data_IF_130894865721
#
_entry.id   IF_130894865721
#
_cell.length_a   1.000
_cell.length_b   1.000
_cell.length_c   1.000
_cell.angle_alpha   90.00
_cell.angle_beta   90.00
_cell.angle_gamma   90.00
#
_symmetry.space_group_name_H-M   'P 1'
#
loop_
_entity.id
_entity.type
_entity.pdbx_description
1 polymer ?
#
# COMPACT_ATOMS: atom_id res chain seq x y z
N UNK A 1 34.24 18.80 -50.85
CA UNK A 1 33.93 18.04 -49.58
C UNK A 1 31.93 18.62 -49.53
N UNK A 2 31.23 19.08 -50.50
CA UNK A 2 30.23 19.21 -50.37
C UNK A 2 29.09 18.10 -50.87
N UNK A 3 29.82 17.02 -51.84
CA UNK A 3 28.94 15.94 -52.41
C UNK A 3 29.11 14.78 -52.13
N UNK A 4 29.81 14.37 -50.88
CA UNK A 4 29.86 13.00 -49.92
C UNK A 4 28.40 13.39 -48.54
N UNK A 5 28.15 14.66 -48.78
CA UNK A 5 26.50 15.03 -47.58
C UNK A 5 25.18 14.68 -47.87
N UNK A 6 25.14 14.81 -49.49
CA UNK A 6 23.92 14.61 -49.87
C UNK A 6 23.58 13.00 -49.97
N UNK A 7 24.37 12.06 -50.32
CA UNK A 7 23.75 10.55 -50.45
C UNK A 7 23.21 9.97 -49.37
N UNK A 8 24.27 10.50 -48.04
CA UNK A 8 23.65 10.18 -46.33
C UNK A 8 22.40 10.34 -46.14
N UNK A 9 21.72 11.89 -46.43
CA UNK A 9 20.39 11.97 -46.12
C UNK A 9 19.38 11.74 -47.15
N UNK A 10 19.36 10.98 -48.46
CA UNK A 10 18.56 10.18 -48.99
C UNK A 10 18.62 8.50 -48.54
N UNK A 11 19.81 8.10 -48.43
CA UNK A 11 19.72 6.74 -47.38
C UNK A 11 19.16 6.47 -46.47
N UNK A 12 18.59 7.57 -45.49
CA UNK A 12 18.01 7.78 -44.15
C UNK A 12 16.68 7.82 -44.12
N UNK A 13 16.30 8.24 -45.37
CA UNK A 13 14.63 8.15 -45.80
C UNK A 13 13.83 7.54 -46.08
N UNK A 14 14.82 6.33 -46.89
CA UNK A 14 14.57 4.92 -47.22
C UNK A 14 14.68 4.15 -45.96
N UNK A 15 15.10 4.20 -45.27
CA UNK A 15 14.56 3.17 -43.54
C UNK A 15 13.55 3.76 -42.66
N UNK A 16 12.82 5.18 -43.58
CA UNK A 16 11.68 5.23 -42.15
C UNK A 16 10.32 4.73 -42.64
N UNK A 17 10.02 4.02 -43.75
CA UNK A 17 9.08 3.96 -44.83
C UNK A 17 8.57 1.95 -44.26
N UNK A 18 9.92 1.39 -43.77
CA UNK A 18 9.45 0.17 -43.62
C UNK A 18 8.93 -0.27 -42.23
N UNK A 19 8.79 -0.03 -41.18
CA UNK A 19 8.52 -0.02 -40.06
C UNK A 19 6.88 0.34 -39.81
N UNK A 20 6.11 0.76 -40.43
CA UNK A 20 4.62 1.01 -40.14
C UNK A 20 3.71 0.01 -40.71
N UNK A 21 3.90 -0.96 -40.90
CA UNK A 21 3.10 -2.04 -41.67
C UNK A 21 3.13 -3.47 -40.66
N UNK A 22 2.54 -3.27 -39.78
CA UNK A 22 2.22 -4.70 -38.64
C UNK A 22 1.30 -4.18 -37.48
N UNK A 23 0.11 -3.95 -37.74
CA UNK A 23 -1.02 -3.91 -36.57
C UNK A 23 -1.79 -3.45 -36.43
N UNK A 24 -2.79 -3.51 -37.64
CA UNK A 24 -4.03 -2.58 -37.59
C UNK A 24 -4.87 -3.99 -38.49
N UNK A 25 -5.48 -4.58 -37.57
CA UNK A 25 -6.18 -5.63 -38.40
C UNK A 25 -7.41 -6.45 -36.85
N UNK A 26 -8.80 -6.17 -37.14
CA UNK A 26 -9.58 -6.41 -36.48
C UNK A 26 -10.18 -5.78 -35.15
N UNK A 27 -10.13 -5.20 -35.23
CA UNK A 27 -11.91 -4.50 -34.74
C UNK A 27 -12.76 -4.70 -35.46
N UNK A 28 -13.82 -5.53 -35.03
CA UNK A 28 -15.27 -5.57 -35.23
C UNK A 28 -16.13 -6.56 -34.52
N UNK A 29 -15.90 -6.16 -33.09
CA UNK A 29 -16.74 -7.07 -32.42
C UNK A 29 -18.06 -6.16 -31.49
N UNK A 30 -19.04 -5.94 -32.15
CA UNK A 30 -20.42 -5.72 -31.94
C UNK A 30 -20.46 -5.83 -30.49
N UNK A 31 -20.37 -4.70 -29.52
CA UNK A 31 -21.52 -5.24 -28.36
C UNK A 31 -21.97 -3.77 -27.92
N UNK A 32 -23.64 -4.44 -27.72
CA UNK A 32 -24.74 -4.03 -27.41
C UNK A 32 -24.68 -2.76 -26.84
N UNK A 33 -25.40 -1.52 -26.76
CA UNK A 33 -26.08 -0.60 -26.63
C UNK A 33 -26.83 -0.93 -24.95
N UNK A 34 -26.03 -1.08 -23.90
CA UNK A 34 -26.49 -1.09 -22.70
C UNK A 34 -27.56 0.53 -22.16
N UNK A 35 -28.66 0.97 -22.25
CA UNK A 35 -29.04 1.69 -21.68
C UNK A 35 -28.38 2.04 -20.38
N UNK A 36 -27.67 3.46 -19.99
CA UNK A 36 -27.48 3.97 -18.60
C UNK A 36 -28.62 4.55 -18.11
N UNK A 37 -29.47 4.14 -17.05
CA UNK A 37 -30.35 4.60 -16.40
C UNK A 37 -29.68 5.23 -15.68
N UNK A 38 -29.61 6.45 -15.99
CA UNK A 38 -29.68 7.86 -14.97
C UNK A 38 -31.04 7.79 -13.91
N UNK A 39 -30.15 7.11 -12.47
CA UNK A 39 -30.81 7.43 -11.50
C UNK A 39 -30.30 8.97 -10.91
N UNK A 40 -31.05 10.04 -11.12
CA UNK A 40 -31.24 10.87 -9.94
C UNK A 40 -31.86 10.64 -8.85
N UNK A 41 -30.41 10.76 -7.89
CA UNK A 41 -31.03 10.65 -6.73
C UNK A 41 -30.97 12.04 -6.07
N UNK A 42 -32.41 12.67 -6.12
CA UNK A 42 -32.43 13.88 -5.48
C UNK A 42 -32.26 13.80 -3.94
N UNK A 43 -31.14 14.25 -3.73
CA UNK A 43 -31.08 14.52 -2.06
C UNK A 43 -32.04 16.08 -1.78
N UNK A 44 -33.43 15.59 -1.37
CA UNK A 44 -34.16 16.46 -1.34
C UNK A 44 -33.37 17.24 0.61
N UNK A 45 -33.52 18.26 0.42
CA UNK A 45 -33.15 19.14 1.60
C UNK A 45 -34.26 19.23 2.45
N UNK A 46 -34.30 18.20 3.33
CA UNK A 46 -34.60 18.46 4.61
C UNK A 46 -35.00 19.22 5.76
N UNK A 47 -35.38 20.63 5.21
CA UNK A 47 -35.27 21.46 6.92
C UNK A 47 -36.53 20.69 7.80
N UNK A 48 -36.21 20.30 9.08
CA UNK A 48 -36.64 20.17 10.04
C UNK A 48 -36.52 21.56 10.82
N UNK A 49 -37.49 21.97 11.51
CA UNK A 49 -38.28 23.20 11.92
C UNK A 49 -37.98 22.79 13.29
N UNK A 50 -37.21 23.22 14.48
CA UNK A 50 -37.86 22.93 16.11
C UNK A 50 -39.60 23.13 16.29
N UNK A 51 -39.34 22.27 17.28
CA UNK A 51 -40.08 22.86 18.71
C UNK A 51 -39.33 22.00 19.84
N UNK A 52 -39.17 22.39 20.94
CA UNK A 52 -40.12 23.75 22.11
C UNK A 52 -39.46 22.83 23.12
N UNK A 53 -39.26 24.25 23.94
CA UNK A 53 -39.23 24.00 25.49
C UNK A 53 -39.99 23.01 26.29
N UNK A 54 -39.94 22.36 26.88
CA UNK A 54 -40.33 21.79 28.25
C UNK A 54 -39.42 21.58 29.48
N UNK A 55 -39.93 22.65 30.32
CA UNK A 55 -39.13 22.67 31.79
C UNK A 55 -40.22 21.52 32.35
N UNK A 56 -39.55 21.02 33.27
CA UNK A 56 -40.17 19.93 34.39
C UNK A 56 -39.12 20.65 35.68
N UNK A 57 -39.81 21.15 36.36
CA UNK A 57 -39.48 21.37 38.14
C UNK A 57 -40.06 20.68 38.71
N UNK A 58 -39.31 19.99 39.71
CA UNK A 58 -40.29 19.54 41.05
C UNK A 58 -39.31 18.11 41.54
N UNK A 59 -38.13 18.16 42.07
CA UNK A 59 -37.85 17.83 43.39
C UNK A 59 -38.40 15.83 43.35
N UNK A 60 -37.76 15.52 44.05
CA UNK A 60 -37.11 15.39 45.64
C UNK A 60 -35.77 14.98 45.72
N UNK A 61 -35.17 15.25 46.80
CA UNK A 61 -33.84 15.00 47.56
C UNK A 61 -33.92 13.43 47.99
N UNK A 62 -32.77 12.73 47.66
CA UNK A 62 -32.35 11.51 48.58
C UNK A 62 -30.81 11.72 48.41
N UNK A 63 -30.06 11.64 49.32
CA UNK A 63 -28.98 11.04 49.91
C UNK A 63 -27.48 10.92 48.66
N UNK A 64 -26.54 11.92 49.53
CA UNK A 64 -25.00 11.85 49.14
C UNK A 64 -24.01 10.35 49.27
N UNK A 65 -24.59 9.38 47.78
CA UNK A 65 -23.34 8.68 47.87
C UNK A 65 -22.80 9.36 46.49
N UNK A 66 -21.47 9.59 46.81
CA UNK A 66 -20.34 10.49 45.96
C UNK A 66 -19.68 9.19 45.08
N UNK A 67 -20.30 8.90 43.73
CA UNK A 67 -19.75 7.98 43.24
C UNK A 67 -18.49 8.74 42.75
N UNK A 68 -17.28 7.97 42.82
CA UNK A 68 -15.93 8.36 42.32
C UNK A 68 -16.23 8.03 40.86
N UNK A 69 -16.63 8.93 39.91
CA UNK A 69 -16.26 9.00 38.72
C UNK A 69 -15.06 8.86 38.20
N UNK A 70 -14.20 8.04 38.03
CA UNK A 70 -13.33 7.65 37.44
C UNK A 70 -13.63 7.69 35.84
N UNK A 71 -12.92 8.87 35.54
CA UNK A 71 -13.46 8.98 34.08
C UNK A 71 -12.60 8.15 33.88
N UNK A 72 -13.75 6.85 32.69
CA UNK A 72 -13.74 6.01 32.26
C UNK A 72 -12.67 5.87 31.35
N UNK A 73 -11.31 5.90 30.68
CA UNK A 73 -10.19 6.34 29.35
C UNK A 73 -11.38 5.61 28.41
N UNK A 74 -11.82 6.77 27.57
CA UNK A 74 -12.78 6.75 26.21
C UNK A 74 -12.16 5.91 25.65
N UNK A 75 -12.63 4.77 25.45
CA UNK A 75 -12.80 2.81 24.81
C UNK A 75 -12.36 3.73 22.95
N UNK A 76 -11.24 4.00 23.05
CA UNK A 76 -10.80 4.09 21.59
C UNK A 76 -11.44 2.93 20.78
N UNK A 77 -11.89 3.61 19.71
CA UNK A 77 -13.08 2.67 19.01
C UNK A 77 -11.36 1.64 18.15
N UNK A 78 -11.50 0.38 18.10
CA UNK A 78 -10.76 -0.51 17.55
C UNK A 78 -11.45 -0.35 15.99
N UNK A 79 -10.48 0.62 15.80
CA UNK A 79 -10.19 0.90 14.08
C UNK A 79 -8.98 1.24 13.58
N UNK A 80 -8.50 0.67 12.03
CA UNK A 80 -7.28 0.76 11.50
C UNK A 80 -7.06 2.23 11.85
N UNK A 81 -5.53 2.17 12.58
CA UNK A 81 -5.01 3.70 12.55
C UNK A 81 -4.45 3.66 11.34
N UNK A 82 -4.55 5.00 10.82
CA UNK A 82 -3.72 5.83 9.44
C UNK A 82 -3.36 6.60 9.66
N UNK A 83 -1.88 6.72 9.82
CA UNK A 83 -1.02 7.95 9.83
C UNK A 83 -0.38 8.54 8.29
N UNK A 84 -0.93 9.66 8.00
CA UNK A 84 0.38 9.86 6.62
C UNK A 84 1.74 10.30 7.14
N UNK A 85 2.07 9.92 5.62
CA UNK A 85 3.70 10.34 5.25
C UNK A 85 4.06 11.56 4.46
N UNK A 86 4.86 12.14 5.19
CA UNK A 86 5.41 13.10 4.00
C UNK A 86 7.25 12.53 3.67
N UNK A 87 7.35 12.58 2.44
CA UNK A 87 8.92 12.22 2.19
C UNK A 87 9.60 13.45 2.25
N UNK A 88 10.84 12.85 2.80
CA UNK A 88 11.93 13.64 2.75
C UNK A 88 13.24 13.72 2.11
N UNK A 89 13.52 12.18 1.73
CA UNK A 89 14.35 12.12 0.79
C UNK A 89 14.14 9.99 0.30
N UNK A 90 14.98 9.77 -0.95
CA UNK A 90 15.06 8.48 -1.41
C UNK A 90 16.13 8.16 -2.01
N UNK A 91 16.30 7.22 -1.75
CA UNK A 91 17.71 6.90 -2.71
C UNK A 91 17.57 5.69 -3.51
N UNK A 92 17.73 5.12 -4.76
CA UNK A 92 17.53 3.40 -5.46
C UNK A 92 18.97 2.79 -5.94
N UNK A 93 18.70 1.50 -5.26
CA UNK A 93 19.90 0.76 -5.64
C UNK A 93 19.28 -0.49 -6.22
N UNK A 94 20.45 -1.24 -7.30
CA UNK A 94 19.34 -2.21 -8.01
C UNK A 94 19.69 -3.36 -6.96
N UNK A 95 18.26 -4.11 -7.10
CA UNK A 95 18.07 -5.04 -6.03
C UNK A 95 18.64 -6.27 -6.25
N UNK A 96 19.06 -7.20 -5.03
CA UNK A 96 20.03 -8.14 -4.91
C UNK A 96 18.87 -9.31 -5.36
N UNK A 97 19.33 -10.60 -6.21
CA UNK A 97 18.73 -11.38 -7.25
C UNK A 97 18.13 -12.22 -6.35
N UNK A 98 18.34 -11.66 -4.94
CA UNK A 98 17.97 -13.12 -3.65
C UNK A 98 16.79 -12.91 -3.26
N UNK A 99 16.29 -11.44 -3.27
CA UNK A 99 14.95 -10.66 -2.74
C UNK A 99 13.75 -10.76 -3.80
N UNK A 100 12.61 -11.90 -3.38
CA UNK A 100 11.77 -12.07 -4.22
C UNK A 100 10.85 -10.86 -4.78
N UNK A 101 10.71 -10.65 -5.78
CA UNK A 101 10.31 -9.35 -6.09
C UNK A 101 8.25 -9.49 -5.83
N UNK A 102 7.51 -8.93 -4.99
CA UNK A 102 6.53 -8.96 -5.53
C UNK A 102 5.98 -8.30 -6.46
N UNK A 103 4.56 -9.26 -7.47
CA UNK A 103 4.30 -9.03 -8.89
C UNK A 103 5.46 -9.80 -10.13
N UNK A 104 6.80 -10.18 -10.01
CA UNK A 104 7.85 -10.75 -10.82
C UNK A 104 7.21 -11.09 -12.26
N UNK A 105 6.10 -11.80 -12.22
CA UNK A 105 5.41 -12.15 -13.39
C UNK A 105 5.02 -10.76 -14.31
N UNK A 106 4.43 -9.99 -13.52
CA UNK A 106 3.95 -9.22 -13.98
C UNK A 106 5.20 -8.01 -14.79
N UNK A 107 6.36 -8.28 -14.07
CA UNK A 107 7.58 -7.82 -14.36
C UNK A 107 8.72 -7.93 -15.42
N UNK A 108 8.02 -8.81 -16.11
CA UNK A 108 8.66 -9.53 -17.17
C UNK A 108 9.20 -8.61 -17.86
N UNK A 109 10.74 -8.06 -18.62
CA UNK A 109 11.12 -6.96 -19.36
C UNK A 109 11.06 -5.45 -18.79
N UNK A 110 10.99 -5.52 -17.07
CA UNK A 110 11.73 -4.47 -16.36
C UNK A 110 12.59 -4.87 -15.50
N UNK A 111 12.92 -3.98 -15.30
CA UNK A 111 14.15 -4.41 -13.88
C UNK A 111 13.74 -3.45 -12.63
N UNK A 112 14.01 -4.28 -11.59
CA UNK A 112 13.58 -4.07 -10.08
C UNK A 112 14.88 -3.05 -9.57
N UNK A 113 14.27 -1.99 -9.21
CA UNK A 113 15.02 -0.85 -8.40
C UNK A 113 14.44 -1.33 -7.30
N UNK A 114 15.33 -1.11 -6.16
CA UNK A 114 15.01 -1.42 -4.37
C UNK A 114 15.21 0.50 -3.90
N UNK A 115 14.06 1.23 -3.67
CA UNK A 115 13.86 2.01 -3.38
C UNK A 115 13.93 2.02 -2.06
N UNK A 116 15.20 3.01 -1.21
CA UNK A 116 14.53 3.33 0.38
C UNK A 116 14.44 4.72 0.06
N UNK A 117 12.99 4.65 1.11
CA UNK A 117 12.78 6.13 1.36
C UNK A 117 12.86 6.54 2.64
N UNK A 118 12.86 7.49 2.99
CA UNK A 118 12.75 8.49 4.37
C UNK A 118 11.57 9.44 4.47
N UNK A 119 10.88 9.07 5.59
CA UNK A 119 9.42 9.95 5.23
C UNK A 119 9.21 10.05 6.95
N UNK A 120 8.62 11.16 7.01
CA UNK A 120 8.15 12.01 8.30
C UNK A 120 6.86 11.76 8.34
N UNK A 121 6.40 11.06 10.05
CA UNK A 121 5.28 11.01 10.23
C UNK A 121 4.42 12.11 10.23
N UNK A 122 3.58 12.57 9.66
CA UNK A 122 2.50 13.96 10.41
C UNK A 122 1.97 14.07 11.43
N UNK A 123 1.27 12.71 11.84
CA UNK A 123 0.60 12.69 13.28
C UNK A 123 1.51 11.65 13.93
N UNK A 124 1.70 11.49 15.31
CA UNK A 124 2.34 10.86 16.08
C UNK A 124 1.76 9.42 16.01
N UNK A 125 2.01 8.44 16.58
CA UNK A 125 1.39 7.10 16.75
C UNK A 125 0.25 6.96 17.94
N UNK A 126 -0.57 6.79 18.37
CA UNK A 126 -1.21 6.78 19.71
C UNK A 126 -0.39 5.39 20.49
N UNK A 127 -0.19 4.43 20.17
CA UNK A 127 0.09 3.19 20.51
C UNK A 127 1.45 2.71 19.79
N UNK A 128 1.92 2.09 20.56
CA UNK A 128 2.66 0.88 19.48
C UNK A 128 2.65 0.28 18.89
N UNK A 129 2.61 0.56 16.85
CA UNK A 129 2.02 -0.05 15.91
C UNK A 129 2.92 -1.52 15.34
N UNK A 130 2.40 -2.62 15.17
CA UNK A 130 3.55 -3.59 14.91
C UNK A 130 3.45 -4.26 13.71
N UNK A 131 3.82 -4.21 12.43
CA UNK A 131 3.46 -4.96 11.19
C UNK A 131 3.14 -4.30 10.37
N UNK A 132 3.39 -2.71 10.01
CA UNK A 132 2.56 -1.75 9.75
C UNK A 132 2.38 -1.68 8.38
N UNK A 133 2.03 -1.81 7.66
CA UNK A 133 1.71 -1.50 6.06
C UNK A 133 1.85 -0.03 5.37
N UNK A 134 2.51 0.09 4.70
CA UNK A 134 2.25 1.07 3.56
C UNK A 134 2.14 1.12 2.27
N UNK A 135 0.72 2.30 2.71
CA UNK A 135 -0.25 2.52 1.07
C UNK A 135 0.17 3.56 0.65
N UNK A 136 -0.10 3.62 -0.82
CA UNK A 136 -0.29 5.40 -1.84
C UNK A 136 0.38 4.55 -3.07
N UNK A 137 0.61 5.95 -3.42
CA UNK A 137 0.77 5.93 -4.87
C UNK A 137 2.18 6.36 -4.97
N UNK A 138 2.98 5.82 -5.84
CA UNK A 138 4.26 6.31 -6.56
C UNK A 138 4.43 6.39 -8.05
N UNK A 139 4.66 7.08 -8.36
CA UNK A 139 4.83 7.46 -10.24
C UNK A 139 5.96 8.07 -10.28
N UNK A 140 6.30 7.87 -11.62
CA UNK A 140 7.27 8.55 -12.38
C UNK A 140 6.93 10.00 -12.49
N UNK A 141 8.17 11.09 -12.53
CA UNK A 141 7.68 12.65 -12.33
C UNK A 141 7.57 12.84 -13.73
N UNK A 142 8.32 11.99 -14.61
CA UNK A 142 8.03 12.81 -16.09
C UNK A 142 7.46 11.45 -16.70
N UNK A 143 6.94 10.54 -17.06
CA UNK A 143 6.14 10.12 -18.07
C UNK A 143 4.26 9.30 -16.81
N UNK A 144 4.06 9.94 -15.65
CA UNK A 144 3.31 9.93 -14.89
C UNK A 144 2.75 8.27 -14.59
N UNK A 145 3.76 7.40 -15.35
CA UNK A 145 3.36 5.84 -14.85
C UNK A 145 3.86 5.46 -13.52
N UNK A 146 2.91 4.64 -13.28
CA UNK A 146 3.33 3.57 -11.80
C UNK A 146 4.33 3.18 -11.69
N UNK A 147 5.27 3.27 -10.74
CA UNK A 147 6.56 2.34 -10.44
C UNK A 147 6.03 1.38 -9.56
N UNK A 148 5.25 1.27 -8.92
CA UNK A 148 4.44 -0.11 -8.22
C UNK A 148 4.06 -0.93 -9.22
N UNK A 149 4.64 -2.36 -9.37
CA UNK A 149 4.49 -3.70 -10.15
C UNK A 149 2.86 -3.80 -9.87
N UNK A 150 2.44 -3.68 -8.63
CA UNK A 150 1.26 -4.33 -8.39
C UNK A 150 0.06 -3.27 -8.54
N UNK A 151 0.21 -1.91 -9.26
CA UNK A 151 -1.00 -0.82 -9.37
C UNK A 151 -0.55 -0.42 -10.84
N UNK A 152 -0.29 -0.91 -12.03
CA UNK A 152 -0.28 -0.82 -13.42
C UNK A 152 -0.81 0.57 -13.97
N UNK A 153 -2.19 0.63 -13.50
CA UNK A 153 -3.42 1.49 -13.85
C UNK A 153 -3.86 2.80 -13.05
N UNK A 154 -3.55 2.79 -11.36
CA UNK A 154 -3.78 3.99 -10.57
C UNK A 154 -4.74 3.80 -10.30
N UNK A 155 -5.81 3.34 -10.61
CA UNK A 155 -6.96 3.03 -10.69
C UNK A 155 -7.53 3.04 -9.11
N UNK A 156 -6.65 2.17 -7.95
CA UNK A 156 -7.37 1.66 -6.86
C UNK A 156 -5.49 2.14 -6.27
N UNK A 157 -6.04 2.02 -4.54
CA UNK A 157 -4.90 2.18 -4.10
C UNK A 157 -4.23 0.77 -4.20
N UNK A 158 -2.67 0.99 -4.18
CA UNK A 158 -1.60 0.32 -4.97
C UNK A 158 -1.46 -1.30 -3.61
N UNK A 159 -2.62 -1.57 -2.84
CA UNK A 159 -2.11 -2.05 -1.82
C UNK A 159 -0.80 -1.80 -1.12
N UNK A 160 -0.48 -2.60 -0.32
CA UNK A 160 0.51 -2.63 0.19
C UNK A 160 1.78 -2.77 -0.18
N UNK A 161 2.83 -2.51 -0.23
CA UNK A 161 3.37 -2.04 -0.85
C UNK A 161 5.31 -2.54 -0.24
N UNK A 162 4.54 -1.99 1.01
CA UNK A 162 5.75 -1.83 1.77
C UNK A 162 5.68 -2.26 3.16
N UNK A 163 6.62 -3.16 3.96
CA UNK A 163 5.89 -3.66 5.66
C UNK A 163 7.47 -3.09 6.86
N UNK A 164 6.62 -2.41 7.60
CA UNK A 164 7.75 -1.59 9.15
C UNK A 164 7.14 -2.24 9.58
N UNK A 165 8.55 -2.51 10.37
CA UNK A 165 8.16 -3.69 11.64
C UNK A 165 7.69 -3.35 12.73
N UNK A 166 8.07 -2.48 13.26
CA UNK A 166 7.39 -1.26 14.44
C UNK A 166 7.46 -0.10 14.11
N UNK A 167 6.55 0.62 14.78
CA UNK A 167 6.16 2.25 15.21
C UNK A 167 6.06 2.35 16.15
N UNK A 168 6.82 3.56 16.73
CA UNK A 168 6.59 3.30 18.36
C UNK A 168 5.80 5.33 18.40
N UNK A 169 5.63 5.53 18.94
CA UNK A 169 4.81 7.05 19.42
C UNK A 169 6.00 8.23 19.43
N UNK A 170 6.95 7.69 19.66
CA UNK A 170 8.48 8.45 19.63
C UNK A 170 9.18 8.65 18.39
N UNK A 171 8.63 8.11 17.46
CA UNK A 171 9.36 7.73 16.28
C UNK A 171 8.43 9.11 15.28
N UNK A 172 9.35 9.95 14.52
CA UNK A 172 9.21 11.05 13.73
C UNK A 172 9.55 10.86 12.42
N UNK A 173 10.18 9.92 12.07
CA UNK A 173 10.36 9.72 10.87
C UNK A 173 10.96 8.27 10.59
N UNK A 174 10.50 7.30 9.72
CA UNK A 174 10.64 5.86 9.46
C UNK A 174 11.32 5.84 7.67
N UNK A 175 12.09 4.52 7.92
CA UNK A 175 12.74 4.38 6.75
C UNK A 175 12.20 3.16 6.48
N UNK A 176 11.93 3.12 5.21
CA UNK A 176 11.50 1.60 4.43
C UNK A 176 11.74 1.51 2.89
N UNK A 177 12.24 0.38 2.99
CA UNK A 177 12.29 -0.19 1.22
C UNK A 177 11.26 -0.44 0.81
N UNK A 178 11.10 -0.21 -0.40
CA UNK A 178 10.12 -0.93 -1.74
C UNK A 178 10.80 -1.35 -3.36
N UNK A 179 10.25 -1.81 -4.15
CA UNK A 179 10.68 -2.77 -5.38
C UNK A 179 10.14 -1.46 -6.54
N UNK A 180 10.66 -0.96 -6.79
CA UNK A 180 10.24 -0.09 -8.03
C UNK A 180 10.75 -1.09 -9.09
N UNK A 181 9.09 -0.65 -10.28
CA UNK A 181 9.64 -0.80 -11.93
C UNK A 181 9.84 -0.28 -12.75
N UNK A 182 10.63 -0.42 -13.30
CA UNK A 182 11.28 0.53 -14.36
C UNK A 182 12.10 -0.39 -15.56
N UNK A 183 11.51 0.57 -17.04
CA UNK A 183 11.92 -0.15 -18.50
C UNK A 183 13.39 -0.31 -18.00
N UNK A 184 13.79 -1.06 -19.15
CA UNK A 184 15.10 -1.19 -19.06
C UNK A 184 15.60 -0.91 -20.10
N UNK A 185 14.67 0.44 -20.80
CA UNK A 185 15.03 1.28 -22.00
C UNK A 185 15.79 2.51 -20.91
N UNK A 186 15.14 2.62 -19.72
CA UNK A 186 15.32 4.14 -19.66
C UNK A 186 17.18 4.30 -19.20
N UNK A 187 17.78 5.43 -19.02
CA UNK A 187 19.33 5.34 -18.65
C UNK A 187 19.50 5.99 -17.46
N UNK A 188 19.30 5.26 -16.42
CA UNK A 188 19.73 5.14 -14.71
C UNK A 188 20.54 5.80 -14.22
N UNK A 189 21.71 5.50 -15.36
CA UNK A 189 23.38 6.32 -14.62
C UNK A 189 23.67 7.61 -14.53
N UNK A 190 22.30 8.30 -15.33
CA UNK A 190 22.58 10.08 -15.56
C UNK A 190 21.69 10.59 -13.89
N UNK A 191 21.26 9.85 -13.19
CA UNK A 191 20.39 10.06 -12.09
C UNK A 191 21.32 10.51 -11.03
N UNK A 192 21.13 11.48 -10.18
CA UNK A 192 21.88 11.05 -8.83
C UNK A 192 21.55 10.14 -7.68
N UNK A 193 19.95 10.15 -7.79
CA UNK A 193 19.21 9.47 -6.68
C UNK A 193 19.37 7.26 -6.89
N UNK A 194 20.01 6.72 -8.53
CA UNK A 194 19.58 5.65 -9.18
C UNK A 194 18.29 5.63 -9.64
N UNK A 195 17.49 6.68 -9.68
CA UNK A 195 16.33 6.55 -10.19
C UNK A 195 15.97 8.01 -10.43
N UNK A 196 15.15 7.98 -11.37
CA UNK A 196 14.22 9.38 -12.31
C UNK A 196 13.66 9.86 -10.80
N UNK A 197 12.95 10.77 -10.97
CA UNK A 197 12.33 11.77 -10.17
C UNK A 197 10.95 11.20 -9.80
N UNK A 198 10.43 10.74 -8.73
CA UNK A 198 9.71 10.37 -7.75
C UNK A 198 8.41 10.94 -7.67
N UNK A 199 7.19 10.86 -7.30
CA UNK A 199 5.96 11.67 -7.41
C UNK A 199 5.63 10.88 -6.26
N UNK A 200 5.25 10.73 -4.83
CA UNK A 200 4.46 10.11 -3.86
C UNK A 200 3.24 10.74 -3.46
N UNK A 201 2.45 10.38 -3.96
CA UNK A 201 0.88 10.91 -3.36
C UNK A 201 -0.02 9.96 -2.40
N UNK A 202 -0.48 10.29 -1.90
CA UNK A 202 -1.13 9.92 -0.31
C UNK A 202 -0.80 8.70 0.08
N UNK A 203 0.43 8.76 0.19
CA UNK A 203 1.53 8.21 1.08
C UNK A 203 0.88 8.05 2.53
N UNK A 204 0.18 6.49 3.16
CA UNK A 204 -0.08 6.21 4.50
C UNK A 204 0.56 5.14 4.95
N UNK A 205 0.59 5.07 6.39
CA UNK A 205 0.94 3.96 7.02
C UNK A 205 -0.23 3.26 7.33
N UNK A 206 -0.82 2.27 7.62
CA UNK A 206 -1.82 1.87 8.05
C UNK A 206 -1.50 0.39 9.14
N UNK A 207 -1.97 0.63 9.77
CA UNK A 207 -2.03 -0.61 10.86
C UNK A 207 -3.28 -1.02 11.47
N UNK A 208 -3.51 -2.29 11.55
CA UNK A 208 -4.67 -2.94 11.60
C UNK A 208 -4.74 -3.61 12.90
N UNK A 209 -5.25 -3.00 14.41
CA UNK A 209 -4.79 -3.05 15.44
C UNK A 209 -6.30 -4.97 15.90
N UNK A 210 -5.11 -5.66 15.91
CA UNK A 210 -5.54 -7.13 16.20
C UNK A 210 -5.78 -7.92 14.94
N UNK A 211 -5.55 -6.95 13.77
CA UNK A 211 -4.32 -7.43 12.51
C UNK A 211 -3.04 -7.92 12.43
N UNK A 212 -2.61 -9.08 13.43
CA UNK A 212 -1.45 -9.25 12.87
C UNK A 212 -2.20 -10.49 11.75
N UNK A 213 -1.30 -9.73 10.93
CA UNK A 213 -1.55 -10.29 9.18
C UNK A 213 -0.87 -11.91 10.16
N UNK A 214 -1.52 -13.17 9.31
CA UNK A 214 -1.45 -14.23 9.92
C UNK A 214 0.22 -14.64 9.12
N UNK A 215 1.43 -14.73 10.53
CA UNK A 215 2.19 -14.70 10.12
C UNK A 215 2.20 -15.88 8.83
N UNK A 216 3.98 -15.97 7.80
CA UNK A 216 3.74 -17.14 7.18
C UNK A 216 3.26 -18.56 8.03
N UNK A 217 2.45 -18.79 6.82
CA UNK A 217 1.33 -19.88 7.66
C UNK A 217 2.15 -21.00 7.62
N UNK A 218 2.65 -21.73 9.19
CA UNK A 218 3.68 -22.71 9.01
C UNK A 218 2.98 -23.75 8.08
N UNK A 219 3.95 -25.12 7.51
CA UNK A 219 3.38 -26.63 6.84
C UNK A 219 2.48 -26.80 7.48
N UNK A 220 2.94 -26.64 8.90
CA UNK A 220 2.00 -27.66 10.16
C UNK A 220 0.97 -27.10 10.51
N UNK A 221 0.77 -25.98 10.07
CA UNK A 221 -0.72 -25.49 10.05
C UNK A 221 -1.75 -25.61 9.06
N UNK A 222 -1.41 -26.14 7.83
CA UNK A 222 -2.11 -26.46 6.83
C UNK A 222 -2.12 -27.16 7.00
N UNK A 223 -1.51 -28.53 7.06
CA UNK A 223 -1.40 -30.01 7.07
C UNK A 223 -0.10 -30.70 8.42
N UNK A 224 -0.94 -30.98 9.71
CA UNK A 224 -0.44 -31.40 10.58
C UNK A 224 0.29 -32.94 9.78
N UNK A 225 -0.09 -33.17 9.35
CA UNK A 225 0.25 -34.85 8.96
C UNK A 225 1.13 -34.93 7.43
N UNK A 226 1.76 -33.27 7.38
CA UNK A 226 2.24 -33.28 5.82
C UNK A 226 4.08 -33.48 6.11
N UNK A 227 4.86 -34.77 5.68
CA UNK A 227 6.36 -34.43 5.84
C UNK A 227 6.91 -33.50 6.24
N UNK A 228 6.06 -32.37 5.36
CA UNK A 228 7.06 -31.28 5.70
C UNK A 228 6.40 -30.66 6.84
N UNK A 229 5.73 -30.72 7.66
CA UNK A 229 5.70 -30.25 8.86
C UNK A 229 6.72 -31.47 10.12
N UNK A 230 6.83 -32.70 9.92
CA UNK A 230 8.11 -33.35 10.31
C UNK A 230 9.44 -32.62 10.65
N UNK A 231 9.63 -32.23 9.20
CA UNK A 231 10.71 -31.52 8.67
C UNK A 231 11.33 -30.03 9.16
N UNK A 232 9.98 -29.32 9.63
CA UNK A 232 9.97 -28.16 10.55
C UNK A 232 10.28 -28.30 11.57
N UNK A 233 9.50 -28.91 12.33
CA UNK A 233 9.42 -29.53 13.77
C UNK A 233 10.91 -30.21 13.99
N UNK A 234 11.54 -30.91 12.96
CA UNK A 234 12.97 -31.16 13.50
C UNK A 234 13.92 -30.05 13.60
N UNK A 235 13.63 -29.13 13.07
CA UNK A 235 14.37 -27.66 13.16
C UNK A 235 14.25 -26.80 14.10
N UNK A 236 12.59 -26.89 14.19
CA UNK A 236 12.27 -25.49 15.34
C UNK A 236 11.69 -26.16 16.19
N UNK A 237 11.55 -26.92 16.64
CA UNK A 237 11.00 -27.92 17.89
C UNK A 237 9.43 -28.58 17.42
N UNK A 238 9.01 -29.26 18.35
CA UNK A 238 7.51 -30.13 18.21
C UNK A 238 6.27 -28.73 18.39
N UNK A 239 5.58 -28.94 17.06
CA UNK A 239 4.49 -27.86 17.27
C UNK A 239 3.55 -28.33 17.94
N UNK A 240 3.25 -27.38 18.90
CA UNK A 240 2.29 -27.35 20.20
C UNK A 240 1.36 -26.47 19.62
N UNK A 241 -0.31 -26.72 19.01
CA UNK A 241 -0.79 -26.00 18.89
C UNK A 241 -1.15 -24.94 19.96
N UNK A 242 -1.33 -25.45 21.08
CA UNK A 242 -2.01 -24.45 22.22
C UNK A 242 -1.05 -23.52 22.28
N UNK A 243 -0.33 -23.77 22.11
CA UNK A 243 1.50 -22.24 22.77
C UNK A 243 1.22 -21.36 21.26
N UNK A 244 1.31 -22.31 20.34
CA UNK A 244 0.99 -20.77 18.98
C UNK A 244 -0.20 -20.09 19.00
N UNK A 245 -1.55 -20.50 19.28
CA UNK A 245 -2.57 -20.02 19.79
C UNK A 245 -2.67 -19.14 21.12
N UNK A 246 -2.08 -19.18 21.83
CA UNK A 246 -1.82 -18.89 23.01
C UNK A 246 -0.59 -17.37 22.80
N UNK A 247 0.44 -17.35 22.03
CA UNK A 247 1.62 -16.89 21.19
C UNK A 247 1.04 -15.76 20.70
N UNK A 248 0.36 -15.87 19.39
CA UNK A 248 0.31 -15.61 18.32
C UNK A 248 -1.28 -14.53 18.52
N UNK A 249 -1.78 -14.72 19.41
CA UNK A 249 -2.90 -14.08 19.99
C UNK A 249 -2.98 -12.90 21.35
N UNK A 250 -2.74 -11.55 20.53
CA UNK A 250 -2.44 -10.76 22.00
C UNK A 250 -3.92 -10.11 22.33
N UNK A 251 -4.57 -11.13 22.18
CA UNK A 251 -5.96 -10.80 22.56
C UNK A 251 -5.89 -12.09 24.11
N UNK A 252 -5.29 -13.05 24.13
CA UNK A 252 -5.23 -13.93 25.31
C UNK A 252 -3.76 -13.81 26.39
N UNK A 253 -3.06 -12.79 25.91
CA UNK A 253 -2.17 -12.54 27.06
C UNK A 253 -2.09 -11.94 28.28
N UNK A 254 -3.79 -11.86 28.66
CA UNK A 254 -3.91 -11.37 29.73
C UNK A 254 -5.14 -10.95 29.99
N UNK A 255 -5.30 -12.81 30.43
CA UNK A 255 -6.72 -13.20 31.21
C UNK A 255 -6.44 -14.60 32.08
#
# INVERSE_FOLDING_TARGET
MLLRLIVYITLLHEFCNAFNAQNSCLRTLRWSNGATNQRRVATSALSAKLPGRRAFVGGWVVAAALPLITPVPSAEAVGPVKIPLKVVSYSAKPCPKDKPIPGEKAMKGMRGLCVTVEATLDDKSPKELEKVGVYGFVTDGFTGESVLANNPDLSTDAGQFSMVESVTPSDKSLVFEFVAAVPMEKDISKEENGIGKLNFQSLRVISFPGGQQYGAINPCEMDEFSGECDAWEEENGPYVKSDFMVKSNSRTKGR
#
